data_IF_342025507569
#
_entry.id   IF_342025507569
#
_cell.length_a   1.000
_cell.length_b   1.000
_cell.length_c   1.000
_cell.angle_alpha   90.00
_cell.angle_beta   90.00
_cell.angle_gamma   90.00
#
_symmetry.space_group_name_H-M   'P 1'
#
loop_
_entity.id
_entity.type
_entity.pdbx_description
1 polymer ?
#
# COMPACT_ATOMS: atom_id res chain seq x y z
N UNK A 1 -9.48 16.76 18.42
CA UNK A 1 -9.25 16.04 17.61
C UNK A 1 -7.57 15.44 17.59
N UNK A 2 -7.35 14.71 18.51
CA UNK A 2 -6.32 14.01 18.83
C UNK A 2 -6.24 12.54 18.16
N UNK A 3 -5.48 13.02 16.77
CA UNK A 3 -4.78 11.76 15.88
C UNK A 3 -3.98 10.72 17.19
N UNK A 4 -4.62 10.21 17.18
CA UNK A 4 -3.26 9.60 18.58
C UNK A 4 -1.77 8.80 17.92
N UNK A 5 -0.79 9.37 18.16
CA UNK A 5 0.59 8.73 18.34
C UNK A 5 0.26 7.39 17.34
N UNK A 6 -0.81 6.50 18.29
CA UNK A 6 -0.58 5.25 17.48
C UNK A 6 -1.45 5.01 16.27
N UNK A 7 -2.01 6.04 15.97
CA UNK A 7 -2.54 6.12 14.86
C UNK A 7 -1.95 6.30 13.55
N UNK A 8 -0.67 7.39 13.94
CA UNK A 8 -0.04 7.84 13.00
C UNK A 8 1.24 6.45 12.99
N UNK A 9 1.77 5.76 14.08
CA UNK A 9 2.76 4.82 14.17
C UNK A 9 1.83 3.67 13.39
N UNK A 10 0.45 3.03 13.23
CA UNK A 10 0.03 2.48 12.53
C UNK A 10 0.32 2.41 11.07
N UNK A 11 0.07 3.90 10.41
CA UNK A 11 -0.25 4.39 9.01
C UNK A 11 1.64 4.05 8.55
N UNK A 12 2.58 4.64 9.18
CA UNK A 12 3.71 4.41 8.69
C UNK A 12 4.12 3.23 8.69
N UNK A 13 3.99 2.32 9.68
CA UNK A 13 4.34 0.90 9.81
C UNK A 13 3.45 -0.23 8.27
N UNK A 14 2.46 0.23 7.52
CA UNK A 14 1.65 -0.19 7.10
C UNK A 14 2.42 -0.06 5.32
N UNK A 15 2.81 1.42 5.30
CA UNK A 15 3.27 2.46 4.34
C UNK A 15 4.52 1.80 4.13
N UNK A 16 5.65 1.43 5.22
CA UNK A 16 6.56 0.59 5.30
C UNK A 16 6.87 -0.55 5.02
N UNK A 17 5.75 -1.71 5.13
CA UNK A 17 5.26 -2.69 4.60
C UNK A 17 5.33 -3.13 3.10
N UNK A 18 3.96 -1.88 3.13
CA UNK A 18 3.83 -2.22 1.39
C UNK A 18 4.93 -1.67 0.48
N UNK A 19 5.68 -0.66 0.96
CA UNK A 19 6.85 -0.36 0.56
C UNK A 19 8.35 -0.91 0.05
N UNK A 20 8.35 -1.85 1.14
CA UNK A 20 9.53 -2.72 1.07
C UNK A 20 9.26 -3.95 0.23
N UNK A 21 7.85 -4.37 -0.04
CA UNK A 21 7.24 -5.51 -0.91
C UNK A 21 7.76 -4.79 -2.83
N UNK A 22 7.06 -3.53 -2.61
CA UNK A 22 7.02 -2.66 -3.65
C UNK A 22 8.59 -2.75 -4.55
N UNK A 23 9.39 -2.41 -3.77
CA UNK A 23 10.77 -2.27 -3.93
C UNK A 23 11.19 -3.34 -4.41
N UNK A 24 10.81 -4.72 -4.35
CA UNK A 24 11.29 -5.93 -5.38
C UNK A 24 10.35 -5.74 -6.82
N UNK A 25 9.59 -5.34 -6.57
CA UNK A 25 9.06 -5.40 -8.04
C UNK A 25 9.20 -4.01 -8.87
N UNK A 26 9.23 -2.46 -8.38
CA UNK A 26 9.23 -1.35 -8.87
C UNK A 26 10.43 -0.90 -8.27
N UNK A 27 10.99 0.23 -9.33
CA UNK A 27 12.14 1.34 -8.57
C UNK A 27 10.98 2.73 -7.71
N UNK A 28 12.03 3.07 -6.74
CA UNK A 28 11.12 3.68 -5.86
C UNK A 28 10.36 5.06 -6.06
N UNK A 29 10.00 5.52 -7.30
CA UNK A 29 9.71 6.44 -8.28
C UNK A 29 8.20 5.72 -8.77
N UNK A 30 8.72 4.28 -9.35
CA UNK A 30 7.60 3.66 -9.53
C UNK A 30 7.02 2.96 -8.31
N UNK A 31 7.09 2.82 -7.19
CA UNK A 31 6.55 2.54 -6.15
C UNK A 31 5.52 3.61 -6.06
N UNK A 32 5.88 4.95 -5.62
CA UNK A 32 5.53 6.03 -5.46
C UNK A 32 4.35 6.26 -6.06
N UNK A 33 4.48 6.08 -7.55
CA UNK A 33 3.46 6.02 -8.61
C UNK A 33 2.30 5.10 -8.58
N UNK A 34 2.67 3.97 -8.21
CA UNK A 34 1.80 2.46 -8.08
C UNK A 34 0.71 2.65 -6.97
N UNK A 35 1.00 3.59 -5.79
CA UNK A 35 0.29 3.22 -4.34
C UNK A 35 -0.61 4.58 -4.88
N UNK A 36 -0.30 5.40 -5.41
CA UNK A 36 -1.51 6.42 -5.71
C UNK A 36 -2.64 6.59 -7.36
N UNK A 37 -2.02 5.33 -8.21
CA UNK A 37 -2.64 4.95 -9.25
C UNK A 37 -3.83 3.83 -8.91
N UNK A 38 -4.93 4.21 -8.76
CA UNK A 38 -6.13 3.69 -9.13
C UNK A 38 -6.07 1.83 -9.70
N UNK A 39 -6.16 0.91 -8.38
CA UNK A 39 -5.88 -0.42 -9.37
C UNK A 39 -7.38 -0.92 -9.56
N UNK A 40 -7.67 -1.62 -10.96
CA UNK A 40 -8.88 -2.00 -10.89
C UNK A 40 -8.87 -3.62 -9.78
N UNK A 41 -8.26 -4.33 -9.19
CA UNK A 41 -8.40 -5.89 -8.29
C UNK A 41 -8.79 -4.71 -7.23
N UNK A 42 -8.52 -3.45 -6.72
CA UNK A 42 -8.92 -2.51 -5.86
C UNK A 42 -10.21 -2.07 -5.61
N UNK A 43 -10.95 -2.37 -6.87
CA UNK A 43 -12.66 -1.39 -7.10
C UNK A 43 -12.04 0.25 -7.30
N UNK A 44 -11.09 -0.16 -8.64
CA UNK A 44 -10.57 1.62 -9.01
C UNK A 44 -10.29 2.51 -7.82
N UNK A 45 -9.63 1.70 -6.53
CA UNK A 45 -9.29 2.24 -5.57
C UNK A 45 -7.75 2.50 -5.74
N UNK A 46 -6.75 3.66 -5.18
CA UNK A 46 -5.35 3.59 -5.14
C UNK A 46 -5.02 3.03 -3.84
N UNK A 47 -4.12 2.38 -4.04
CA UNK A 47 -3.14 1.41 -2.64
C UNK A 47 -3.38 2.60 -1.55
N UNK A 48 -2.97 3.65 -1.87
CA UNK A 48 -2.43 4.72 -0.52
C UNK A 48 -3.85 4.77 0.26
N UNK A 49 -5.07 4.91 -0.57
CA UNK A 49 -6.98 5.57 -0.20
C UNK A 49 -6.60 4.36 1.05
N UNK A 50 -6.52 2.92 0.43
CA UNK A 50 -7.12 1.76 1.04
C UNK A 50 -6.32 1.75 2.25
N UNK A 51 -5.05 2.09 2.56
CA UNK A 51 -3.78 1.86 3.88
C UNK A 51 -4.71 3.48 4.72
N UNK A 52 -4.98 4.59 3.99
CA UNK A 52 -5.68 5.56 5.42
C UNK A 52 -6.71 4.95 5.87
N UNK A 53 -7.40 4.08 5.17
CA UNK A 53 -9.03 3.87 5.48
C UNK A 53 -8.74 2.24 6.58
N UNK A 54 -7.12 1.98 6.62
CA UNK A 54 -6.60 0.86 7.71
C UNK A 54 -7.39 -0.42 6.81
N UNK A 55 -7.62 -0.58 5.50
CA UNK A 55 -7.28 -1.89 4.83
C UNK A 55 -6.57 -2.11 3.91
N UNK A 56 -5.46 -2.51 4.95
CA UNK A 56 -4.08 -2.50 4.13
C UNK A 56 -3.98 -3.73 3.83
N UNK A 57 -4.48 -5.01 4.43
CA UNK A 57 -4.61 -6.45 3.99
C UNK A 57 -5.17 -6.45 1.99
N UNK A 58 -5.64 -5.87 1.51
CA UNK A 58 -6.22 -5.72 0.23
C UNK A 58 -5.22 -5.38 -0.58
N UNK A 59 -4.20 -4.60 -0.13
CA UNK A 59 -3.08 -4.27 -0.79
C UNK A 59 -2.06 -5.04 -0.95
N UNK A 60 -2.14 -5.54 0.29
CA UNK A 60 -1.09 -6.60 0.66
C UNK A 60 -1.52 -7.85 -0.17
N UNK A 61 -2.49 -8.11 -0.24
CA UNK A 61 -3.21 -9.78 -1.40
C UNK A 61 -3.01 -9.24 -2.67
N UNK A 62 -2.90 -8.02 -3.21
CA UNK A 62 -2.55 -7.50 -4.53
C UNK A 62 -1.22 -7.68 -4.99
N UNK A 63 0.02 -7.36 -3.93
CA UNK A 63 0.99 -7.46 -4.00
C UNK A 63 1.45 -9.00 -4.25
N UNK A 64 0.71 -9.64 -3.15
CA UNK A 64 1.45 -11.19 -3.19
C UNK A 64 0.99 -11.91 -4.66
N UNK A 65 -0.07 -11.43 -5.46
CA UNK A 65 -0.41 -11.65 -6.68
C UNK A 65 0.93 -11.74 -7.49
N UNK A 66 1.23 -10.21 -7.61
CA UNK A 66 2.43 -9.93 -8.54
C UNK A 66 3.46 -10.80 -7.83
N UNK A 67 3.98 -10.81 -6.85
CA UNK A 67 4.91 -12.25 -6.49
C UNK A 67 4.64 -13.31 -6.66
N UNK A 68 3.64 -13.92 -6.86
CA UNK A 68 3.23 -15.45 -7.02
C UNK A 68 3.37 -15.14 -8.89
N UNK A 69 3.50 -14.19 -9.63
CA UNK A 69 3.42 -14.08 -11.25
C UNK A 69 5.22 -13.76 -11.71
N UNK A 70 6.23 -13.19 -10.68
CA UNK A 70 7.25 -12.88 -11.35
C UNK A 70 8.17 -14.15 -10.97
#
# INVERSE_FOLDING_TARGET
MTTSQADSDLFWNHVRAVGRRLEAHFRPEKSMEWVCTPHPELGNRAPAALVAQGRVELVLELIDKMDERS
#
